data_IF_691907333770
#
_entry.id   IF_691907333770
#
_cell.length_a   1.000
_cell.length_b   1.000
_cell.length_c   1.000
_cell.angle_alpha   90.00
_cell.angle_beta   90.00
_cell.angle_gamma   90.00
#
_symmetry.space_group_name_H-M   'P 1'
#
loop_
_entity.id
_entity.type
_entity.pdbx_description
1 polymer ?
#
# COMPACT_ATOMS: atom_id res chain seq x y z
N UNK A 1 -19.47 -24.25 14.64
CA UNK A 1 -18.31 -23.87 13.66
C UNK A 1 -18.78 -23.62 11.97
N UNK A 2 -19.41 -24.77 11.36
CA UNK A 2 -20.07 -25.22 10.13
C UNK A 2 -20.76 -24.02 9.82
N UNK A 3 -21.53 -22.72 10.48
CA UNK A 3 -22.39 -21.79 9.77
C UNK A 3 -21.48 -21.02 9.38
N UNK A 4 -20.68 -20.41 10.30
CA UNK A 4 -19.42 -19.49 10.16
C UNK A 4 -18.57 -19.46 8.94
N UNK A 5 -18.11 -21.02 8.71
CA UNK A 5 -17.09 -21.42 7.53
C UNK A 5 -18.31 -21.15 6.06
N UNK A 6 -19.58 -21.39 6.41
CA UNK A 6 -20.59 -21.39 5.06
C UNK A 6 -20.64 -19.34 5.04
N UNK A 7 -20.40 -18.38 5.93
CA UNK A 7 -20.90 -17.44 5.75
C UNK A 7 -19.58 -16.95 5.20
N UNK A 8 -18.43 -17.28 5.41
CA UNK A 8 -17.04 -16.78 5.26
C UNK A 8 -16.98 -17.01 3.54
N UNK A 9 -17.35 -18.84 3.08
CA UNK A 9 -16.73 -19.19 1.74
C UNK A 9 -18.05 -18.02 0.74
N UNK A 10 -18.96 -17.99 1.02
CA UNK A 10 -20.49 -17.10 0.34
C UNK A 10 -19.97 -15.79 0.59
N UNK A 11 -19.15 -15.04 1.62
CA UNK A 11 -18.60 -13.74 1.57
C UNK A 11 -17.56 -13.87 0.53
N UNK A 12 -16.76 -14.92 0.31
CA UNK A 12 -15.41 -15.12 -0.42
C UNK A 12 -16.31 -15.40 -1.82
N UNK A 13 -17.74 -16.09 -2.20
CA UNK A 13 -17.71 -16.05 -3.37
C UNK A 13 -18.85 -15.13 -3.97
N UNK A 14 -18.80 -14.17 -3.01
CA UNK A 14 -19.13 -13.00 -3.80
C UNK A 14 -18.68 -11.49 -3.79
N UNK A 15 -16.69 -11.91 -3.48
CA UNK A 15 -15.97 -11.28 -3.89
C UNK A 15 -15.47 -11.54 -5.24
N UNK A 16 -16.17 -12.63 -6.11
CA UNK A 16 -15.95 -12.93 -7.44
C UNK A 16 -16.66 -12.01 -7.90
N UNK A 17 -15.48 -11.48 -9.20
CA UNK A 17 -16.68 -10.21 -9.68
C UNK A 17 -17.70 -10.91 -10.65
N UNK A 18 -18.73 -10.07 -10.04
CA UNK A 18 -20.13 -10.09 -11.12
C UNK A 18 -19.78 -9.31 -12.53
N UNK A 19 -18.50 -9.40 -13.14
CA UNK A 19 -18.07 -8.96 -14.40
C UNK A 19 -18.29 -10.48 -15.32
N UNK A 20 -18.66 -11.42 -15.28
CA UNK A 20 -19.10 -12.33 -16.12
C UNK A 20 -19.90 -12.11 -16.82
N UNK A 21 -21.07 -11.25 -16.77
CA UNK A 21 -22.12 -10.73 -17.68
C UNK A 21 -21.63 -9.74 -18.42
N UNK A 22 -20.72 -9.36 -19.02
CA UNK A 22 -20.21 -7.70 -19.64
C UNK A 22 -19.70 -8.82 -20.71
N UNK A 23 -18.73 -9.68 -21.23
CA UNK A 23 -18.68 -10.28 -22.56
C UNK A 23 -18.79 -10.43 -23.39
N UNK A 24 -19.70 -9.32 -23.85
CA UNK A 24 -20.61 -9.47 -25.69
C UNK A 24 -19.41 -9.09 -25.97
N UNK A 25 -19.01 -9.80 -27.57
CA UNK A 25 -18.57 -10.08 -28.58
C UNK A 25 -18.16 -8.83 -29.19
N UNK A 26 -16.61 -8.12 -29.09
CA UNK A 26 -15.73 -7.76 -29.70
C UNK A 26 -14.88 -8.78 -30.41
N UNK A 27 -14.99 -8.48 -31.67
CA UNK A 27 -13.99 -9.42 -32.66
C UNK A 27 -12.60 -8.57 -32.91
N UNK A 28 -11.81 -8.34 -31.30
CA UNK A 28 -10.35 -7.85 -31.56
C UNK A 28 -9.76 -8.20 -30.45
N UNK A 29 -9.04 -8.79 -30.56
CA UNK A 29 -8.43 -9.65 -29.59
C UNK A 29 -7.93 -8.26 -27.95
N UNK A 30 -7.98 -8.73 -26.74
CA UNK A 30 -8.05 -7.83 -26.01
C UNK A 30 -6.99 -7.48 -25.73
N UNK A 31 -6.35 -6.42 -25.90
CA UNK A 31 -5.12 -5.80 -26.00
C UNK A 31 -4.78 -5.56 -23.88
N UNK A 32 -4.18 -7.05 -24.20
CA UNK A 32 -3.75 -7.46 -22.18
C UNK A 32 -2.77 -6.31 -21.79
N UNK A 33 -1.96 -5.92 -22.46
CA UNK A 33 -1.31 -5.09 -21.94
C UNK A 33 -1.90 -3.83 -21.48
N UNK A 34 -2.70 -3.08 -22.72
CA UNK A 34 -3.40 -1.43 -22.42
C UNK A 34 -4.86 -2.47 -21.27
N UNK A 35 -5.49 -3.32 -21.27
CA UNK A 35 -5.90 -3.47 -19.93
C UNK A 35 -5.34 -3.87 -18.69
N UNK A 36 -4.35 -4.38 -18.52
CA UNK A 36 -3.51 -4.59 -17.31
C UNK A 36 -3.46 -3.31 -17.00
N UNK A 37 -2.60 -2.20 -17.73
CA UNK A 37 -2.03 -1.04 -16.93
C UNK A 37 -2.84 0.00 -17.01
N UNK A 38 -4.16 -0.25 -17.67
CA UNK A 38 -5.62 0.71 -17.17
C UNK A 38 -6.07 0.48 -16.16
N UNK A 39 -6.24 -0.73 -15.53
CA UNK A 39 -6.53 -0.78 -14.24
C UNK A 39 -6.07 -1.16 -13.29
N UNK A 40 -4.48 -1.17 -13.58
CA UNK A 40 -3.54 -0.90 -11.91
C UNK A 40 -2.87 0.45 -12.24
N UNK A 41 -2.89 1.05 -13.00
CA UNK A 41 -2.69 2.59 -12.95
C UNK A 41 -3.34 3.64 -12.52
N UNK A 42 -3.22 4.54 -12.46
CA UNK A 42 -3.93 5.78 -11.41
C UNK A 42 -4.83 6.97 -12.98
N UNK A 43 -6.04 7.04 -12.22
CA UNK A 43 -6.64 7.95 -13.52
C UNK A 43 -7.36 8.69 -12.50
N UNK A 44 -8.56 9.71 -13.27
CA UNK A 44 -8.98 10.90 -13.00
C UNK A 44 -10.97 10.58 -12.85
N UNK A 45 -10.67 9.58 -12.97
CA UNK A 45 -12.06 8.68 -12.79
C UNK A 45 -11.87 7.56 -11.93
N UNK A 46 -12.76 7.26 -11.15
CA UNK A 46 -13.21 6.10 -10.91
C UNK A 46 -13.82 4.77 -10.99
N UNK A 47 -13.67 4.09 -12.24
CA UNK A 47 -14.49 2.94 -12.60
C UNK A 47 -15.06 1.95 -11.75
N UNK A 48 -16.59 1.99 -11.78
CA UNK A 48 -17.09 0.82 -10.60
C UNK A 48 -17.29 -0.02 -11.24
N UNK A 49 -18.02 -0.34 -12.79
CA UNK A 49 -18.79 -1.93 -13.54
C UNK A 49 -19.08 -1.12 -14.85
N UNK A 50 -19.50 -1.63 -15.62
CA UNK A 50 -19.85 -1.56 -17.06
C UNK A 50 -21.21 -2.21 -16.86
N UNK A 51 -22.24 -1.96 -17.59
CA UNK A 51 -23.76 -2.22 -17.90
C UNK A 51 -24.07 -2.60 -19.00
N UNK A 52 -23.88 -3.13 -19.74
CA UNK A 52 -24.37 -3.00 -20.91
C UNK A 52 -23.09 -2.36 -21.99
N UNK A 53 -23.73 -0.89 -22.37
CA UNK A 53 -22.72 -0.30 -23.40
C UNK A 53 -22.10 0.73 -22.39
N UNK A 54 -22.91 1.01 -21.06
CA UNK A 54 -22.71 2.32 -20.72
C UNK A 54 -21.39 1.82 -19.25
N UNK A 55 -20.45 2.72 -19.44
CA UNK A 55 -19.27 2.50 -18.54
C UNK A 55 -20.24 3.57 -17.05
N UNK A 56 -20.20 2.99 -15.78
CA UNK A 56 -20.49 3.44 -14.77
C UNK A 56 -19.12 4.08 -14.55
N UNK A 57 -18.94 5.40 -14.37
CA UNK A 57 -17.82 5.77 -13.14
C UNK A 57 -18.06 6.64 -12.78
N UNK A 58 -17.25 7.46 -11.25
CA UNK A 58 -16.93 8.35 -10.35
C UNK A 58 -15.96 9.55 -11.33
N UNK A 59 -16.52 10.36 -11.75
CA UNK A 59 -15.50 11.42 -12.04
C UNK A 59 -15.00 11.92 -10.79
N UNK A 60 -13.69 12.97 -10.67
CA UNK A 60 -13.17 13.06 -9.98
C UNK A 60 -12.55 14.87 -10.14
N UNK A 61 -12.35 15.80 -8.93
CA UNK A 61 -12.33 16.90 -9.28
C UNK A 61 -10.90 17.01 -9.64
N UNK A 62 -10.46 17.78 -10.90
CA UNK A 62 -9.54 18.13 -11.50
C UNK A 62 -9.32 19.29 -10.56
N UNK A 63 -8.01 19.70 -10.34
CA UNK A 63 -7.28 21.10 -9.67
C UNK A 63 -5.92 21.17 -10.34
N UNK A 64 -5.83 22.03 -11.43
CA UNK A 64 -4.75 22.39 -12.30
C UNK A 64 -4.55 23.94 -11.96
N UNK A 65 -2.86 24.11 -11.78
CA UNK A 65 -2.36 25.24 -11.97
C UNK A 65 -2.03 25.75 -12.86
N UNK A 66 -2.48 26.40 -13.44
CA UNK A 66 -1.78 27.32 -14.86
C UNK A 66 -2.47 28.81 -15.50
N UNK A 67 -1.73 29.59 -15.73
CA UNK A 67 -2.13 30.36 -15.25
C UNK A 67 -3.15 30.91 -14.74
N UNK A 68 -3.38 30.57 -13.67
CA UNK A 68 -4.61 30.56 -12.35
C UNK A 68 -5.06 29.36 -11.70
N UNK A 69 -5.43 29.28 -11.09
CA UNK A 69 -6.40 28.14 -10.40
C UNK A 69 -7.50 27.38 -11.20
N UNK A 70 -7.74 26.50 -12.01
CA UNK A 70 -8.69 25.72 -12.62
C UNK A 70 -9.13 24.58 -11.61
N UNK A 71 -10.23 24.53 -11.36
CA UNK A 71 -11.06 23.68 -10.74
C UNK A 71 -12.41 23.10 -11.61
N UNK A 72 -12.43 21.99 -12.33
CA UNK A 72 -13.50 20.52 -12.63
C UNK A 72 -13.44 19.70 -12.81
N UNK A 73 -14.49 18.91 -12.96
CA UNK A 73 -14.59 17.93 -13.05
C UNK A 73 -14.15 17.02 -14.43
N UNK A 74 -13.53 15.61 -13.67
CA UNK A 74 -12.56 15.02 -15.14
C UNK A 74 -13.68 15.02 -15.83
N UNK A 75 -14.75 14.99 -16.51
CA UNK A 75 -15.86 14.73 -17.28
C UNK A 75 -15.71 16.09 -18.20
N UNK A 76 -15.54 17.57 -17.86
CA UNK A 76 -15.95 18.20 -18.19
C UNK A 76 -14.30 18.86 -18.98
N UNK A 77 -12.93 17.82 -18.82
CA UNK A 77 -11.95 18.81 -18.63
C UNK A 77 -11.87 18.95 -20.29
N UNK A 78 -12.61 18.55 -21.61
CA UNK A 78 -12.07 19.17 -22.78
C UNK A 78 -12.62 20.10 -22.81
N UNK A 79 -13.55 20.90 -21.77
CA UNK A 79 -14.14 22.24 -22.24
C UNK A 79 -13.46 23.01 -21.41
N UNK A 80 -12.67 22.72 -20.76
CA UNK A 80 -11.48 23.67 -20.25
C UNK A 80 -10.24 23.38 -20.67
N UNK A 81 -10.23 22.74 -22.02
CA UNK A 81 -9.08 22.74 -22.84
C UNK A 81 -7.97 21.98 -22.33
N UNK A 82 -8.13 20.73 -21.51
CA UNK A 82 -7.07 20.01 -21.27
C UNK A 82 -7.44 18.41 -21.48
N UNK A 83 -6.86 17.77 -21.79
CA UNK A 83 -6.71 16.19 -22.31
C UNK A 83 -5.16 15.09 -21.47
N UNK A 84 -5.91 14.55 -21.98
CA UNK A 84 -4.86 12.98 -21.48
C UNK A 84 -3.96 12.68 -22.36
N UNK A 85 -2.88 12.61 -22.07
CA UNK A 85 -1.64 12.13 -23.32
C UNK A 85 -1.63 10.71 -22.87
N UNK A 86 -1.09 9.97 -23.37
CA UNK A 86 -0.33 8.49 -24.10
C UNK A 86 -0.17 7.87 -22.37
N UNK A 87 0.29 8.78 -21.57
CA UNK A 87 0.44 8.55 -20.45
C UNK A 87 -0.29 8.32 -19.09
N UNK A 88 -1.98 8.79 -19.96
CA UNK A 88 -3.29 8.91 -18.93
C UNK A 88 -2.74 10.13 -17.92
N UNK A 89 -1.99 11.49 -18.33
CA UNK A 89 -1.77 12.43 -17.27
C UNK A 89 -2.05 13.36 -18.35
N UNK A 90 -2.85 14.42 -17.13
CA UNK A 90 -3.08 15.55 -17.68
C UNK A 90 -2.32 16.67 -18.72
N UNK A 91 -2.39 17.12 -19.25
CA UNK A 91 -2.13 17.72 -20.64
C UNK A 91 -2.67 19.14 -20.74
N UNK A 92 -2.00 20.82 -21.53
CA UNK A 92 -3.02 21.06 -21.88
C UNK A 92 -3.14 20.80 -23.17
N UNK A 93 -4.37 20.95 -23.99
CA UNK A 93 -4.66 20.55 -25.43
C UNK A 93 -4.22 21.05 -26.51
N UNK A 94 -3.69 22.23 -26.38
CA UNK A 94 -3.06 23.39 -27.59
C UNK A 94 -1.96 23.05 -27.37
N UNK A 95 -0.80 22.90 -26.31
CA UNK A 95 0.39 22.89 -26.18
C UNK A 95 1.21 21.99 -25.68
N UNK A 96 0.46 20.69 -25.47
CA UNK A 96 0.59 19.22 -24.81
C UNK A 96 1.85 19.46 -23.41
N UNK A 97 1.67 20.53 -23.00
CA UNK A 97 2.76 21.10 -22.20
C UNK A 97 2.19 20.21 -20.66
N UNK A 98 2.51 19.81 -19.60
CA UNK A 98 1.92 19.51 -18.51
C UNK A 98 2.15 20.52 -17.09
N UNK A 99 0.89 21.14 -17.30
CA UNK A 99 0.50 21.79 -15.55
C UNK A 99 0.95 21.79 -14.35
N UNK A 100 1.02 22.47 -13.45
CA UNK A 100 1.15 21.41 -11.87
C UNK A 100 -0.62 21.37 -11.55
N UNK A 101 -0.37 19.82 -11.88
CA UNK A 101 -1.81 19.06 -11.24
C UNK A 101 -1.40 18.39 -10.14
N UNK A 102 -2.83 19.08 -9.36
CA UNK A 102 -2.97 18.87 -7.68
C UNK A 102 -4.08 17.99 -7.44
N UNK A 103 -4.86 17.60 -8.41
CA UNK A 103 -6.22 16.89 -9.00
C UNK A 103 -6.06 15.75 -8.11
N UNK A 104 -7.50 15.35 -7.87
CA UNK A 104 -7.72 14.26 -6.52
C UNK A 104 -7.87 13.12 -7.55
N UNK A 105 -7.07 12.06 -7.83
CA UNK A 105 -6.76 10.97 -8.38
C UNK A 105 -7.41 9.76 -7.71
N UNK A 106 -7.89 8.76 -8.27
CA UNK A 106 -8.37 7.71 -7.78
C UNK A 106 -7.85 6.81 -7.06
N UNK A 107 -6.46 7.11 -6.67
CA UNK A 107 -5.32 6.50 -6.01
C UNK A 107 -5.49 7.45 -4.29
N UNK A 108 -5.24 8.76 -5.05
CA UNK A 108 -5.26 9.85 -3.77
C UNK A 108 -7.31 9.98 -2.92
N UNK A 109 -8.07 9.85 -4.16
CA UNK A 109 -9.27 9.29 -2.98
C UNK A 109 -9.02 8.23 -2.07
N UNK A 110 -8.43 7.04 -2.69
CA UNK A 110 -8.69 6.07 -2.24
C UNK A 110 -7.79 6.30 -0.60
N UNK A 111 -6.57 6.72 -0.67
CA UNK A 111 -5.64 6.89 0.41
C UNK A 111 -6.49 7.72 1.77
N UNK A 112 -7.04 9.08 0.73
CA UNK A 112 -8.41 9.60 1.29
C UNK A 112 -9.23 9.24 2.31
N UNK A 113 -9.73 8.16 2.01
CA UNK A 113 -10.98 7.31 2.25
C UNK A 113 -10.41 5.88 3.42
N UNK A 114 -9.08 5.61 2.99
CA UNK A 114 -8.12 4.61 3.44
C UNK A 114 -7.32 5.11 4.82
N UNK A 115 -7.20 6.10 5.26
CA UNK A 115 -6.85 7.01 6.13
C UNK A 115 -8.23 7.36 7.16
N UNK A 116 -8.68 8.03 6.17
CA UNK A 116 -10.47 8.29 7.50
C UNK A 116 -10.94 6.65 8.20
N UNK A 117 -10.86 5.64 7.40
CA UNK A 117 -11.37 4.63 7.15
C UNK A 117 -10.07 4.30 8.63
N UNK A 118 -9.20 3.85 8.70
CA UNK A 118 -8.56 3.39 9.51
C UNK A 118 -8.66 4.80 11.38
N UNK A 119 -8.45 5.93 11.22
CA UNK A 119 -8.66 6.85 11.93
C UNK A 119 -10.14 6.18 12.72
N UNK A 120 -11.25 6.11 12.28
CA UNK A 120 -12.18 5.53 12.40
C UNK A 120 -12.08 3.96 13.10
N UNK A 121 -11.86 3.34 12.54
CA UNK A 121 -11.53 2.12 13.47
C UNK A 121 -10.35 2.65 14.86
N UNK A 122 -9.56 2.94 14.68
CA UNK A 122 -8.99 3.48 15.92
C UNK A 122 -9.19 4.19 17.14
N UNK A 123 -10.23 4.92 16.47
CA UNK A 123 -10.78 5.86 17.30
C UNK A 123 -12.13 5.38 17.93
N UNK A 124 -12.45 4.39 17.01
CA UNK A 124 -13.42 3.38 17.94
C UNK A 124 -12.44 2.83 18.95
N UNK A 125 -11.84 1.83 18.75
CA UNK A 125 -11.29 1.17 19.87
C UNK A 125 -10.81 1.95 21.31
N UNK A 126 -10.46 3.19 20.61
CA UNK A 126 -9.72 4.22 21.63
C UNK A 126 -11.07 4.48 22.66
N UNK A 127 -12.21 4.62 22.14
CA UNK A 127 -13.78 5.09 22.75
C UNK A 127 -13.95 3.84 23.95
N UNK A 128 -13.84 2.81 22.81
CA UNK A 128 -14.30 1.78 23.90
C UNK A 128 -13.56 1.50 25.54
N UNK A 129 -12.34 1.38 24.84
CA UNK A 129 -11.13 1.51 25.94
C UNK A 129 -11.35 2.89 27.33
N UNK A 130 -11.93 3.38 26.72
CA UNK A 130 -12.03 4.41 27.39
C UNK A 130 -13.46 4.13 28.57
N UNK A 131 -14.01 3.90 27.77
CA UNK A 131 -16.10 3.49 28.46
C UNK A 131 -16.07 1.83 29.41
N UNK A 132 -15.24 1.57 28.55
CA UNK A 132 -15.32 -0.15 29.67
C UNK A 132 -13.99 -0.48 30.41
N UNK A 133 -14.32 -1.24 31.64
CA UNK A 133 -13.25 -1.71 32.63
C UNK A 133 -13.14 -3.14 31.79
N UNK A 134 -11.67 -2.55 31.49
CA UNK A 134 -11.12 -3.82 30.78
C UNK A 134 -10.96 -4.87 31.42
N UNK A 135 -11.20 -4.66 32.83
CA UNK A 135 -10.89 -5.74 33.79
C UNK A 135 -11.98 -7.00 33.84
N UNK A 136 -13.37 -6.02 33.79
CA UNK A 136 -14.64 -6.47 33.71
C UNK A 136 -15.30 -6.93 32.22
N UNK A 137 -15.18 -6.06 31.17
CA UNK A 137 -15.48 -6.77 30.07
C UNK A 137 -14.61 -6.88 29.21
N UNK A 138 -15.06 -8.17 28.59
CA UNK A 138 -14.15 -8.48 27.31
C UNK A 138 -14.42 -8.34 25.93
N UNK A 139 -13.05 -7.66 25.46
CA UNK A 139 -13.72 -6.52 24.18
C UNK A 139 -14.52 -7.79 22.87
N UNK A 140 -15.37 -7.26 22.24
CA UNK A 140 -16.20 -7.87 21.15
C UNK A 140 -15.76 -7.40 19.86
N UNK A 141 -16.40 -7.84 19.16
CA UNK A 141 -16.48 -7.23 17.34
C UNK A 141 -14.85 -6.56 17.20
N UNK A 142 -14.95 -6.10 15.90
CA UNK A 142 -13.48 -5.24 15.61
C UNK A 142 -12.32 -4.84 17.08
N UNK A 143 -12.76 -4.14 18.20
CA UNK A 143 -11.65 -4.44 19.31
C UNK A 143 -10.97 -5.59 19.62
N UNK A 144 -11.92 -6.40 19.59
CA UNK A 144 -11.18 -8.13 19.93
C UNK A 144 -10.55 -8.18 18.91
N UNK A 145 -10.78 -7.64 17.54
CA UNK A 145 -9.87 -8.71 16.50
C UNK A 145 -8.46 -7.36 16.59
N UNK A 146 -8.28 -5.87 16.64
CA UNK A 146 -7.56 -5.07 16.81
C UNK A 146 -7.04 -5.38 17.40
N UNK A 147 -7.21 -6.13 18.95
CA UNK A 147 -6.31 -5.76 20.14
C UNK A 147 -5.00 -6.67 20.15
N UNK A 148 -5.17 -7.69 19.80
CA UNK A 148 -3.89 -8.98 19.53
C UNK A 148 -2.98 -8.36 18.35
N UNK A 149 -3.79 -7.66 17.34
CA UNK A 149 -2.72 -7.00 16.23
C UNK A 149 -1.91 -5.77 17.05
N UNK A 150 -2.38 -4.68 17.70
CA UNK A 150 -2.14 -3.83 18.28
C UNK A 150 -0.46 -4.40 19.24
N UNK A 151 -1.10 -5.65 20.09
CA UNK A 151 -0.15 -5.92 21.01
C UNK A 151 0.80 -6.47 20.41
N UNK A 152 0.73 -7.44 19.50
CA UNK A 152 1.68 -7.78 18.90
C UNK A 152 2.68 -6.90 17.78
N UNK A 153 2.26 -5.84 17.37
CA UNK A 153 3.11 -5.11 16.66
C UNK A 153 3.91 -4.20 17.97
N UNK A 154 3.55 -3.48 19.01
CA UNK A 154 3.89 -3.07 19.90
C UNK A 154 4.89 -3.77 20.95
N UNK A 155 4.46 -4.85 21.64
CA UNK A 155 5.06 -5.86 22.11
C UNK A 155 6.57 -6.47 21.27
N UNK A 156 5.85 -6.93 20.73
CA UNK A 156 6.73 -8.50 19.56
C UNK A 156 7.55 -7.89 18.51
N UNK A 157 7.18 -6.43 17.98
CA UNK A 157 8.00 -5.79 16.86
C UNK A 157 8.73 -4.95 17.29
N UNK A 158 7.79 -3.61 17.85
CA UNK A 158 8.72 -2.45 18.22
C UNK A 158 9.66 -2.40 19.10
N UNK A 159 8.80 -2.70 20.35
CA UNK A 159 9.79 -2.76 22.17
C UNK A 159 11.20 -3.77 21.99
N UNK A 160 10.72 -5.06 21.41
CA UNK A 160 11.54 -5.79 21.43
C UNK A 160 13.14 -5.50 20.33
N UNK A 161 12.58 -4.81 19.50
CA UNK A 161 14.14 -4.53 18.38
C UNK A 161 14.28 -3.37 18.62
N UNK A 162 13.60 -2.37 19.15
CA UNK A 162 14.00 -0.97 19.66
C UNK A 162 14.74 -1.02 21.18
N UNK A 163 14.30 -1.63 22.17
CA UNK A 163 14.71 -1.72 23.08
C UNK A 163 14.02 -0.62 24.03
N UNK A 164 14.82 0.16 24.92
CA UNK A 164 14.75 1.34 26.23
C UNK A 164 13.96 2.92 25.00
N UNK A 165 12.94 3.46 25.05
CA UNK A 165 12.97 4.41 24.63
C UNK A 165 11.93 4.65 23.07
N UNK A 166 11.49 2.80 22.88
CA UNK A 166 10.73 2.85 21.77
C UNK A 166 9.50 3.49 21.79
N UNK A 167 8.98 4.02 23.09
CA UNK A 167 7.69 4.81 23.04
C UNK A 167 8.06 6.20 21.60
N UNK A 168 8.85 6.33 21.99
CA UNK A 168 9.19 7.69 20.95
C UNK A 168 9.05 7.27 19.87
N UNK A 169 9.30 6.32 19.15
CA UNK A 169 9.14 5.69 17.87
C UNK A 169 7.67 5.23 17.79
N UNK A 170 6.89 4.61 18.40
CA UNK A 170 6.21 3.69 18.69
C UNK A 170 4.60 3.96 17.88
N UNK A 171 4.66 5.29 17.79
CA UNK A 171 3.63 6.03 17.48
C UNK A 171 3.57 5.90 15.31
N UNK A 172 5.28 6.14 15.30
CA UNK A 172 5.17 6.16 13.70
C UNK A 172 5.19 4.78 13.05
N UNK A 173 6.06 4.27 13.78
CA UNK A 173 6.22 2.81 13.25
C UNK A 173 4.62 1.76 13.28
N UNK A 174 3.50 1.75 14.90
CA UNK A 174 2.41 1.87 14.54
C UNK A 174 1.28 2.53 13.14
N UNK A 175 1.46 3.59 12.92
CA UNK A 175 0.90 4.39 12.03
C UNK A 175 1.47 3.52 10.72
N UNK A 176 2.87 3.36 10.41
CA UNK A 176 3.61 2.94 9.11
C UNK A 176 2.69 1.24 8.97
N UNK A 177 2.59 0.61 10.28
CA UNK A 177 2.11 -0.56 9.80
C UNK A 177 0.70 -1.14 9.49
N UNK A 178 -0.41 -0.16 10.27
CA UNK A 178 -1.36 0.09 10.01
C UNK A 178 -1.52 0.90 8.67
N UNK A 179 -1.22 1.62 8.69
CA UNK A 179 -1.26 2.42 6.93
C UNK A 179 -1.03 1.69 5.85
N UNK A 180 -0.03 0.61 5.77
CA UNK A 180 0.38 -0.09 4.84
C UNK A 180 -0.42 -1.74 4.67
N UNK A 181 -1.20 -2.12 5.54
CA UNK A 181 -1.59 -3.31 6.03
C UNK A 181 -3.33 -2.72 5.41
N UNK A 182 -3.90 -1.44 5.67
CA UNK A 182 -5.18 -1.38 5.63
C UNK A 182 -5.18 -0.75 3.80
N UNK A 183 -4.42 -0.02 3.65
CA UNK A 183 -3.86 0.34 1.88
C UNK A 183 -3.93 -1.50 1.25
N UNK A 184 -3.50 -1.88 1.79
CA UNK A 184 -2.79 -2.91 0.96
C UNK A 184 -4.13 -3.78 0.87
N UNK A 185 -5.16 -4.62 2.06
CA UNK A 185 -6.42 -5.10 2.33
C UNK A 185 -7.74 -4.13 1.36
N UNK A 186 -7.41 -3.01 1.40
CA UNK A 186 -8.81 -2.31 0.40
C UNK A 186 -7.83 -2.50 -0.97
N UNK A 187 -6.57 -2.23 -1.13
CA UNK A 187 -6.36 -2.63 -2.78
C UNK A 187 -6.88 -3.98 -3.43
N UNK A 188 -7.14 -5.14 -2.30
CA UNK A 188 -7.68 -6.61 -2.76
C UNK A 188 -9.37 -6.53 -2.91
N UNK A 189 -9.97 -5.48 -2.12
CA UNK A 189 -11.10 -5.60 -2.56
C UNK A 189 -11.59 -4.92 -3.68
N UNK A 190 -12.48 -4.95 -4.72
CA UNK A 190 -12.69 -5.31 -6.02
C UNK A 190 -13.62 -4.18 -6.13
N UNK A 191 -14.53 -4.04 -4.89
CA UNK A 191 -15.69 -3.01 -4.74
C UNK A 191 -15.28 -1.61 -4.42
N UNK A 192 -16.12 -0.65 -4.72
CA UNK A 192 -15.62 0.84 -4.42
C UNK A 192 -15.87 0.76 -2.64
N UNK A 193 -15.22 1.19 -1.75
CA UNK A 193 -14.18 2.19 -1.79
C UNK A 193 -12.76 1.81 -1.79
N UNK A 194 -12.89 -0.11 -2.29
CA UNK A 194 -11.27 -0.61 -2.82
C UNK A 194 -11.11 -0.62 -4.03
N UNK A 195 -10.65 -1.97 -4.50
CA UNK A 195 -9.59 -1.77 -6.17
C UNK A 195 -8.49 -0.88 -6.46
N UNK A 196 -8.43 0.28 -5.90
CA UNK A 196 -7.15 1.01 -5.69
C UNK A 196 -5.94 0.48 -5.40
N UNK A 197 -5.17 0.32 -6.32
CA UNK A 197 -3.54 -0.08 -6.07
C UNK A 197 -2.82 0.91 -5.65
N UNK A 198 -3.10 1.64 -4.12
CA UNK A 198 -2.31 2.52 -3.70
C UNK A 198 -0.90 2.56 -3.36
N UNK A 199 -0.78 1.49 -2.85
CA UNK A 199 0.56 0.97 -2.46
C UNK A 199 1.61 0.39 -3.43
N UNK A 200 0.76 -0.09 -4.86
CA UNK A 200 1.08 -0.35 -6.09
C UNK A 200 1.71 0.88 -6.82
N UNK A 201 1.44 2.66 -6.23
CA UNK A 201 2.12 3.97 -6.97
C UNK A 201 3.22 3.91 -6.10
N UNK A 202 4.41 4.16 -6.90
CA UNK A 202 5.94 4.50 -6.84
C UNK A 202 5.86 5.37 -5.79
N UNK A 203 5.15 6.44 -5.95
CA UNK A 203 5.10 8.10 -5.43
C UNK A 203 4.73 7.94 -3.89
N UNK A 204 3.64 6.95 -3.36
CA UNK A 204 3.50 6.42 -1.93
C UNK A 204 3.86 5.62 -1.73
N UNK A 205 4.93 4.78 -1.94
CA UNK A 205 6.06 4.08 -1.22
C UNK A 205 7.21 5.05 -1.46
N UNK A 206 7.50 5.81 -2.23
CA UNK A 206 8.29 6.41 -1.80
C UNK A 206 8.39 7.39 -0.77
N UNK A 207 7.14 8.10 -0.43
CA UNK A 207 6.93 9.10 0.41
C UNK A 207 6.79 8.42 1.56
N UNK A 208 6.68 6.76 1.87
CA UNK A 208 6.76 6.51 3.21
C UNK A 208 8.21 5.98 3.41
N UNK A 209 8.84 5.65 2.50
CA UNK A 209 10.18 5.16 2.56
C UNK A 209 11.09 7.01 3.14
N UNK A 210 10.76 7.73 2.64
CA UNK A 210 11.31 9.00 2.67
C UNK A 210 10.85 9.39 4.41
N UNK A 211 9.77 9.37 4.58
CA UNK A 211 9.03 9.59 6.25
C UNK A 211 10.74 8.39 7.05
N UNK A 212 10.65 7.52 6.66
CA UNK A 212 11.77 6.24 7.11
C UNK A 212 12.89 6.94 7.47
N UNK A 213 13.41 7.34 5.91
CA UNK A 213 14.88 8.08 6.31
C UNK A 213 14.76 9.02 7.09
N UNK A 214 13.83 10.11 7.31
CA UNK A 214 13.93 11.52 7.69
C UNK A 214 14.19 10.18 9.44
N UNK A 215 13.03 9.84 9.73
CA UNK A 215 13.17 9.07 11.16
C UNK A 215 14.54 8.42 11.58
N UNK A 216 15.12 7.83 10.35
CA UNK A 216 16.65 6.88 10.50
C UNK A 216 17.65 8.15 11.42
N UNK A 217 17.53 9.50 10.01
CA UNK A 217 18.74 10.15 9.68
C UNK A 217 18.41 11.51 10.46
N UNK A 218 17.53 12.37 10.53
CA UNK A 218 16.87 13.37 11.24
C UNK A 218 17.38 13.24 12.64
N UNK A 219 16.78 11.96 13.32
CA UNK A 219 16.87 11.86 14.63
C UNK A 219 17.80 10.68 15.26
N UNK A 220 18.73 10.96 14.43
CA UNK A 220 20.55 9.61 14.80
C UNK A 220 21.16 10.40 15.73
N UNK A 221 21.82 9.83 16.37
CA UNK A 221 22.59 10.04 17.31
C UNK A 221 24.01 10.46 16.51
N UNK A 222 24.87 11.80 17.43
CA UNK A 222 26.19 11.33 17.27
C UNK A 222 26.76 10.29 17.18
N UNK A 223 26.96 9.11 17.77
CA UNK A 223 27.68 8.33 17.59
C UNK A 223 27.23 7.39 16.36
N UNK A 224 25.81 7.52 15.80
CA UNK A 224 25.43 6.88 14.61
C UNK A 224 25.96 7.73 13.05
N UNK A 225 26.32 8.90 13.22
CA UNK A 225 27.15 9.73 12.30
C UNK A 225 28.90 9.58 12.23
N UNK A 226 28.95 9.44 13.65
CA UNK A 226 30.41 9.12 13.86
C UNK A 226 30.70 7.42 13.12
N UNK A 227 30.04 6.77 13.23
CA UNK A 227 30.37 5.34 12.63
C UNK A 227 30.33 5.20 11.00
N UNK A 228 29.21 6.57 10.54
CA UNK A 228 29.47 6.05 8.61
C UNK A 228 30.44 6.92 8.87
N UNK A 229 31.37 8.04 9.43
CA UNK A 229 31.89 8.44 8.68
C UNK A 229 33.24 8.55 9.07
N UNK A 230 33.31 7.77 9.91
CA UNK A 230 34.55 7.50 10.65
C UNK A 230 34.34 6.00 11.81
N UNK A 231 34.65 5.05 10.83
CA UNK A 231 33.89 3.38 11.46
C UNK A 231 35.50 3.00 12.35
N UNK A 232 34.94 2.51 13.79
CA UNK A 232 36.23 1.96 14.31
C UNK A 232 36.32 0.62 13.59
N UNK A 233 37.43 1.11 12.34
CA UNK A 233 38.01 -0.20 12.11
C UNK A 233 39.81 0.12 12.05
N UNK A 234 40.47 -1.25 11.44
CA UNK A 234 41.23 -1.63 11.67
C UNK A 234 42.42 -0.44 10.92
N UNK A 235 43.20 0.46 11.11
CA UNK A 235 44.10 1.46 10.99
C UNK A 235 44.16 1.00 9.01
N UNK A 236 44.28 0.07 8.92
CA UNK A 236 44.91 -0.65 7.51
C UNK A 236 43.45 -0.47 6.62
N UNK A 237 42.45 -0.45 7.18
CA UNK A 237 40.99 -0.22 6.30
C UNK A 237 40.68 1.14 6.15
N UNK A 238 41.01 1.66 7.25
CA UNK A 238 40.95 3.78 7.54
C UNK A 238 41.60 4.28 6.03
N UNK A 239 43.03 3.76 5.62
CA UNK A 239 43.57 4.11 4.66
C UNK A 239 43.13 3.93 3.57
N UNK A 240 42.01 3.13 3.29
CA UNK A 240 41.34 3.59 1.88
C UNK A 240 40.06 4.06 2.00
N UNK A 241 39.17 4.97 1.88
CA UNK A 241 37.61 5.31 2.16
C UNK A 241 36.69 4.67 1.70
N UNK A 242 37.23 3.75 1.78
CA UNK A 242 36.19 2.88 0.85
C UNK A 242 34.71 2.27 1.93
N UNK A 243 34.83 2.30 3.41
CA UNK A 243 34.28 1.89 4.35
C UNK A 243 33.17 3.20 4.25
N UNK A 244 33.59 4.21 4.93
CA UNK A 244 31.99 5.64 4.58
C UNK A 244 31.65 5.45 3.34
N UNK A 245 32.11 5.59 1.95
CA UNK A 245 31.77 5.42 0.92
C UNK A 245 30.74 4.03 1.20
N UNK A 246 30.96 3.04 1.52
CA UNK A 246 29.74 2.10 1.39
C UNK A 246 28.71 2.42 2.31
N UNK A 247 29.17 2.90 3.71
CA UNK A 247 27.66 3.58 4.75
C UNK A 247 27.07 4.67 4.25
N UNK A 248 27.88 5.53 3.70
CA UNK A 248 27.06 6.31 2.88
C UNK A 248 26.05 6.00 1.66
N UNK A 249 26.25 5.09 1.05
CA UNK A 249 25.24 4.34 -0.25
C UNK A 249 24.31 3.39 1.07
N UNK A 250 24.58 2.53 1.60
CA UNK A 250 23.96 2.46 2.60
C UNK A 250 22.98 3.38 3.28
N UNK A 251 22.78 4.25 3.73
CA UNK A 251 22.01 5.01 4.15
C UNK A 251 20.98 5.71 3.21
N UNK A 252 21.24 5.25 1.57
CA UNK A 252 19.91 5.74 0.73
C UNK A 252 19.88 3.98 0.10
N UNK A 253 20.29 3.21 0.15
CA UNK A 253 20.03 2.41 0.04
C UNK A 253 18.78 1.64 0.51
N UNK A 254 19.06 1.62 1.99
CA UNK A 254 17.60 0.85 2.90
C UNK A 254 16.70 1.52 2.83
N UNK A 255 16.22 2.86 2.83
CA UNK A 255 14.73 2.92 2.61
C UNK A 255 14.50 3.11 0.68
N UNK A 256 15.10 3.13 -0.41
CA UNK A 256 14.94 2.50 -1.49
C UNK A 256 14.55 0.87 -1.38
N UNK A 257 15.65 0.36 -0.66
CA UNK A 257 15.16 -1.17 -0.96
C UNK A 257 13.81 -1.58 -0.38
N UNK A 258 13.41 -0.57 0.98
CA UNK A 258 11.33 -0.50 1.74
C UNK A 258 10.66 -0.20 0.12
N UNK A 259 11.32 0.67 -0.53
CA UNK A 259 10.09 1.37 -1.00
C UNK A 259 9.95 0.56 -2.22
N UNK A 260 10.95 -0.08 -3.11
CA UNK A 260 10.69 -1.36 -4.18
C UNK A 260 10.14 -2.35 -3.69
N UNK A 261 10.71 -3.09 -2.89
CA UNK A 261 9.92 -3.97 -1.89
C UNK A 261 8.67 -4.44 -1.56
N UNK A 262 7.83 -2.70 -1.36
CA UNK A 262 6.51 -2.25 -1.00
C UNK A 262 5.88 -2.18 -2.36
N UNK A 263 6.17 -1.50 -3.77
CA UNK A 263 5.93 -1.48 -5.14
C UNK A 263 5.85 -2.64 -5.55
N UNK A 264 6.62 -3.20 -5.43
CA UNK A 264 7.05 -4.63 -6.66
C UNK A 264 6.26 -5.46 -6.21
N UNK A 265 5.95 -5.99 -4.64
CA UNK A 265 5.06 -6.89 -4.63
C UNK A 265 3.32 -6.32 -4.74
N UNK A 266 2.90 -4.85 -4.20
CA UNK A 266 1.52 -5.08 -4.70
C UNK A 266 1.37 -4.69 -6.07
N UNK A 267 2.69 -4.00 -7.06
CA UNK A 267 1.63 -4.26 -8.02
C UNK A 267 2.02 -5.71 -8.98
N UNK A 268 2.80 -6.51 -8.65
CA UNK A 268 2.90 -7.68 -8.87
C UNK A 268 1.49 -8.54 -8.36
N UNK A 269 0.63 -8.49 -7.36
CA UNK A 269 -0.18 -9.06 -6.76
C UNK A 269 -1.17 -8.99 -8.01
N UNK A 270 -1.28 -7.53 -8.12
CA UNK A 270 -2.39 -6.82 -8.97
C UNK A 270 -2.42 -7.58 -10.14
N UNK A 271 -1.15 -7.25 -11.16
CA UNK A 271 -1.25 -7.79 -12.28
C UNK A 271 -1.28 -9.49 -12.28
N UNK A 272 -1.24 -9.84 -11.57
CA UNK A 272 -1.11 -11.74 -11.28
C UNK A 272 -2.72 -12.24 -11.51
N UNK A 273 -3.62 -11.31 -10.53
CA UNK A 273 -4.69 -11.62 -10.41
C UNK A 273 -5.43 -11.35 -11.88
N UNK A 274 -5.19 -9.51 -12.16
CA UNK A 274 -5.94 -9.74 -13.13
C UNK A 274 -5.43 -10.51 -14.68
N UNK A 275 -4.21 -10.92 -14.55
CA UNK A 275 -3.45 -11.40 -15.71
C UNK A 275 -4.63 -13.08 -15.36
N UNK A 276 -4.74 -13.83 -14.57
CA UNK A 276 -5.74 -14.69 -14.56
C UNK A 276 -6.86 -14.82 -14.63
N UNK A 277 -8.08 -13.48 -14.58
CA UNK A 277 -9.15 -12.87 -15.18
C UNK A 277 -8.90 -12.73 -16.92
N UNK A 278 -7.55 -11.73 -17.17
CA UNK A 278 -7.29 -11.98 -18.36
C UNK A 278 -7.24 -12.65 -19.53
N UNK A 279 -6.60 -14.00 -18.64
CA UNK A 279 -6.82 -15.72 -19.67
C UNK A 279 -8.00 -16.03 -19.29
N UNK A 280 -9.09 -15.61 -18.76
CA UNK A 280 -10.94 -16.08 -19.25
C UNK A 280 -10.91 -15.77 -20.64
N UNK A 281 -10.89 -14.54 -20.87
CA UNK A 281 -11.37 -13.28 -22.20
C UNK A 281 -10.78 -14.20 -23.24
N UNK A 282 -9.27 -14.13 -23.15
CA UNK A 282 -8.80 -14.39 -24.18
C UNK A 282 -9.02 -15.97 -24.55
N UNK A 283 -9.41 -16.60 -23.73
CA UNK A 283 -9.69 -18.16 -24.02
C UNK A 283 -11.43 -18.46 -24.66
N UNK A 284 -11.79 -16.97 -24.15
CA UNK A 284 -13.20 -16.93 -25.14
C UNK A 284 -13.62 -17.47 -27.03
N UNK A 285 -12.43 -16.71 -27.24
CA UNK A 285 -12.53 -17.14 -28.59
C UNK A 285 -12.58 -18.68 -29.23
N UNK A 286 -11.82 -19.82 -28.21
CA UNK A 286 -11.00 -20.48 -28.64
C UNK A 286 -12.04 -22.07 -28.52
N UNK A 287 -13.52 -21.61 -28.41
CA UNK A 287 -14.39 -22.69 -28.53
C UNK A 287 -14.73 -23.21 -26.73
N UNK A 288 -15.68 -23.51 -26.28
CA UNK A 288 -16.95 -24.14 -25.30
C UNK A 288 -16.14 -24.75 -24.51
N UNK A 289 -15.30 -25.72 -24.86
CA UNK A 289 -14.66 -26.48 -23.95
C UNK A 289 -13.47 -25.83 -23.45
N UNK A 290 -12.49 -25.37 -24.43
CA UNK A 290 -11.04 -24.75 -23.80
C UNK A 290 -11.79 -23.81 -23.31
N UNK A 291 -12.59 -22.83 -23.53
CA UNK A 291 -12.78 -21.79 -22.65
C UNK A 291 -13.22 -22.38 -21.47
N UNK A 292 -14.17 -23.07 -21.19
CA UNK A 292 -14.59 -23.79 -19.84
C UNK A 292 -13.40 -24.48 -19.17
N UNK A 293 -12.54 -24.96 -19.46
CA UNK A 293 -11.16 -25.44 -18.61
C UNK A 293 -10.63 -24.40 -18.32
N UNK A 294 -10.42 -23.32 -18.90
CA UNK A 294 -9.38 -22.23 -19.20
C UNK A 294 -9.80 -21.50 -17.79
N UNK A 295 -11.37 -21.06 -17.73
CA UNK A 295 -12.28 -20.60 -16.76
C UNK A 295 -12.14 -21.28 -15.38
N UNK A 296 -12.24 -21.98 -15.18
CA UNK A 296 -12.05 -23.27 -13.80
C UNK A 296 -10.93 -22.96 -13.73
N UNK A 297 -9.38 -23.59 -14.11
CA UNK A 297 -8.48 -22.85 -13.77
C UNK A 297 -8.14 -21.75 -13.47
N UNK A 298 -8.41 -20.71 -14.16
CA UNK A 298 -7.95 -19.19 -13.87
C UNK A 298 -9.09 -19.08 -12.40
N UNK A 299 -10.55 -19.38 -12.38
CA UNK A 299 -10.75 -19.14 -10.83
C UNK A 299 -10.27 -19.77 -9.73
N UNK A 300 -9.89 -21.09 -9.87
CA UNK A 300 -9.18 -22.03 -9.06
C UNK A 300 -8.12 -21.09 -8.52
N UNK A 301 -6.64 -20.69 -9.60
CA UNK A 301 -5.89 -20.16 -9.43
C UNK A 301 -6.53 -18.68 -8.86
N UNK A 302 -7.28 -17.68 -9.17
CA UNK A 302 -7.47 -17.13 -9.07
C UNK A 302 -7.57 -16.41 -7.28
N UNK A 303 -8.78 -16.88 -6.81
CA UNK A 303 -8.98 -18.04 -5.81
C UNK A 303 -7.89 -17.85 -4.47
N UNK A 304 -7.05 -18.45 -5.19
CA UNK A 304 -5.64 -19.23 -4.27
C UNK A 304 -4.65 -17.90 -4.34
N UNK A 305 -4.64 -17.10 -5.21
CA UNK A 305 -3.71 -16.25 -5.15
C UNK A 305 -4.27 -15.05 -4.55
N UNK A 306 -5.39 -15.06 -4.37
CA UNK A 306 -6.01 -13.50 -3.40
C UNK A 306 -5.80 -14.09 -2.10
N UNK A 307 -5.85 -15.52 -1.81
CA UNK A 307 -5.33 -15.91 -0.32
C UNK A 307 -4.01 -15.67 -0.34
N UNK A 308 -2.98 -15.57 -0.92
CA UNK A 308 -1.64 -15.25 -1.32
C UNK A 308 -1.74 -14.09 -0.79
N UNK A 309 -2.35 -12.87 -1.70
CA UNK A 309 -2.32 -11.66 -1.70
C UNK A 309 -2.69 -10.96 -0.39
N UNK A 310 -3.34 -11.55 0.11
CA UNK A 310 -3.86 -11.03 1.89
C UNK A 310 -3.05 -11.42 2.43
N UNK A 311 -2.34 -12.82 2.76
CA UNK A 311 -1.00 -13.10 3.18
C UNK A 311 0.29 -12.21 3.53
N UNK A 312 0.12 -11.66 2.16
CA UNK A 312 1.54 -10.93 1.87
C UNK A 312 1.21 -9.35 2.14
N UNK A 313 0.39 -8.94 2.16
CA UNK A 313 -0.13 -7.58 2.33
C UNK A 313 -0.08 -7.47 3.88
N UNK A 314 -0.33 -8.33 4.62
CA UNK A 314 -0.19 -8.25 5.81
C UNK A 314 1.72 -8.31 6.19
N UNK A 315 2.36 -9.26 5.58
CA UNK A 315 4.08 -9.91 5.50
C UNK A 315 4.37 -8.41 4.85
N UNK A 316 3.85 -8.24 3.88
CA UNK A 316 4.22 -6.49 3.52
C UNK A 316 4.35 -5.45 5.19
N UNK A 317 3.51 -5.60 5.48
CA UNK A 317 3.62 -4.32 6.54
C UNK A 317 4.17 -4.21 7.37
N UNK A 318 4.17 -5.81 7.84
CA UNK A 318 5.29 -6.30 9.12
C UNK A 318 6.61 -6.20 8.54
N UNK A 319 7.19 -6.34 7.20
CA UNK A 319 8.42 -6.67 7.42
C UNK A 319 9.10 -5.20 7.25
N UNK A 320 7.87 -4.07 6.16
CA UNK A 320 8.44 -2.55 6.02
C UNK A 320 8.53 -1.82 7.99
N UNK A 321 7.68 -2.22 8.55
CA UNK A 321 7.88 -1.76 9.98
C UNK A 321 8.82 -2.62 10.55
N UNK A 322 9.15 -4.07 10.50
CA UNK A 322 10.29 -4.45 11.06
C UNK A 322 11.89 -3.53 11.04
N UNK A 323 11.93 -3.69 9.32
CA UNK A 323 13.09 -3.12 8.82
C UNK A 323 13.37 -1.85 9.56
N UNK A 324 12.11 -0.84 9.09
CA UNK A 324 12.37 0.36 9.61
C UNK A 324 12.62 0.63 11.87
N UNK A 325 12.31 -0.03 11.98
CA UNK A 325 12.70 -0.12 13.40
C UNK A 325 14.18 -0.83 14.02
N UNK A 326 14.65 -1.83 12.86
CA UNK A 326 16.02 -2.53 12.83
C UNK A 326 16.66 -0.80 12.63
N UNK A 327 16.22 -0.08 11.98
CA UNK A 327 16.98 1.00 10.76
C UNK A 327 16.98 2.09 11.75
N UNK A 328 15.99 2.37 12.93
CA UNK A 328 16.05 3.17 14.19
C UNK A 328 16.61 2.95 14.89
N UNK A 329 16.38 1.75 15.06
CA UNK A 329 17.68 1.09 16.41
C UNK A 329 18.90 1.11 16.33
N UNK A 330 19.32 0.41 14.81
CA UNK A 330 20.56 1.16 14.61
C UNK A 330 21.46 2.56 14.89
N UNK A 331 20.56 3.35 14.43
CA UNK A 331 20.62 4.90 14.57
C UNK A 331 20.55 5.53 16.04
N UNK A 332 19.87 4.36 17.05
CA UNK A 332 19.49 5.26 18.35
C UNK A 332 19.89 3.79 19.43
N UNK A 333 21.73 3.25 18.80
CA UNK A 333 21.63 2.52 20.01
C UNK A 333 21.34 2.91 21.24
N UNK A 334 20.53 1.66 22.08
CA UNK A 334 20.40 2.27 23.07
C UNK A 334 21.80 2.58 24.24
N UNK A 335 22.19 3.91 25.23
CA UNK A 335 23.08 4.63 26.02
C UNK A 335 23.26 3.27 26.75
N UNK A 336 24.79 2.71 26.95
CA UNK A 336 25.01 1.66 27.63
C UNK A 336 24.82 2.14 29.25
N UNK A 337 24.74 3.24 29.43
CA UNK A 337 24.74 4.02 30.91
C UNK A 337 23.16 3.63 31.38
N UNK A 338 21.70 3.15 30.39
CA UNK A 338 20.75 3.48 30.96
C UNK A 338 20.24 2.08 30.91
N UNK A 339 21.14 0.91 30.87
CA UNK A 339 21.19 -0.54 30.71
C UNK A 339 22.05 -0.69 32.20
N UNK A 340 22.79 -0.18 32.93
CA UNK A 340 23.08 0.10 33.92
C UNK A 340 22.52 0.33 34.99
N UNK A 341 22.26 1.22 34.94
CA UNK A 341 21.16 2.02 35.86
C UNK A 341 19.78 0.94 36.24
N UNK A 342 19.73 0.02 35.65
CA UNK A 342 18.26 -1.17 35.52
C UNK A 342 18.97 -2.18 36.08
N UNK A 343 20.30 -2.08 36.25
CA UNK A 343 21.08 -3.56 36.85
C UNK A 343 21.45 -3.32 38.56
N UNK A 344 20.99 -2.33 38.99
CA UNK A 344 21.51 -2.11 40.40
C UNK A 344 20.26 -1.54 41.09
N UNK A 345 19.07 -1.12 40.86
CA UNK A 345 17.47 -1.34 41.11
C UNK A 345 16.98 -2.73 41.27
#
# INVERSE_FOLDING_TARGET
>A
MRGKLKFILLAFLSLLPLSLHAAGQEEGGLDMQSYLFGHVGDSYEWHITKVGDTDITIPLPCIVIDDGLHVFSSKHMAEHGYTLNADGKLVDAATMERPLDISITKNVLALMINAALLLGIILGCARWYRKHDVLKEKPRGLVALMEPVIMFVESDLIRDVIGPGYKKYAPYLMTAFFFILVNNLMGIFPFFPGGANTTGNIAVTLVLAVFTFIMVNVFGTRNYFKEIFWPDVPVFLKAIPLMPIIEIIGVFTKPFSLMIRLFANTLGGHIMILSMVGLIFISAGMGAVVNGSFTVVSLLLGVFLDCLEILVAFIQAYVFTLLSAVFISLAHPADEHAAETVKTE
#
